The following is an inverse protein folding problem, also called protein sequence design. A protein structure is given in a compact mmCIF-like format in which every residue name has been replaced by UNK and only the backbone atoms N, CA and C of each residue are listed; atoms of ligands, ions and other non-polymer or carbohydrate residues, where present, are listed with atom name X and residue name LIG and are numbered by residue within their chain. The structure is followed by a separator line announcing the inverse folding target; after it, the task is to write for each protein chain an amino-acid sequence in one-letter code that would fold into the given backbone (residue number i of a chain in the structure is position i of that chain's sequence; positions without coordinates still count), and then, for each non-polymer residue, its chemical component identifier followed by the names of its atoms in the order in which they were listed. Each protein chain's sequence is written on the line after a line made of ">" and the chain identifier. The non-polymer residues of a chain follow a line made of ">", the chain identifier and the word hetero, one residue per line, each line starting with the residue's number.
data_IF_321688301663
#
_entry.id   IF_321688301663
#
_cell.length_a   1.000
_cell.length_b   1.000
_cell.length_c   1.000
_cell.angle_alpha   90.00
_cell.angle_beta   90.00
_cell.angle_gamma   90.00
#
_symmetry.space_group_name_H-M   'P 1'
#
loop_
_entity.id
_entity.type
_entity.pdbx_description
1 polymer ?
#
# COMPACT_ATOMS: atom_id res chain seq x y z
N UNK A 1 56.88 -45.80 49.33
CA UNK A 1 57.50 -44.63 49.76
C UNK A 1 56.54 -43.53 49.57
N UNK A 2 56.39 -42.89 50.85
CA UNK A 2 55.43 -41.69 50.94
C UNK A 2 56.11 -40.53 50.81
N UNK A 3 55.69 -39.33 50.16
CA UNK A 3 55.79 -37.44 50.35
C UNK A 3 54.35 -37.04 50.21
N UNK A 4 53.95 -36.26 51.60
CA UNK A 4 52.80 -35.45 51.59
C UNK A 4 53.28 -34.29 51.71
N UNK A 5 53.07 -32.80 51.65
CA UNK A 5 53.45 -31.58 52.64
C UNK A 5 52.58 -30.59 51.49
N UNK A 6 51.45 -30.37 52.11
CA UNK A 6 51.09 -29.21 52.88
C UNK A 6 51.56 -27.74 52.03
N UNK A 7 50.90 -26.76 51.90
CA UNK A 7 49.58 -25.91 52.60
C UNK A 7 50.21 -24.69 53.15
N UNK A 8 50.05 -23.52 52.73
CA UNK A 8 49.64 -22.40 53.07
C UNK A 8 48.87 -21.46 52.68
N UNK A 9 47.41 -21.09 52.99
CA UNK A 9 46.43 -20.15 53.50
C UNK A 9 47.41 -18.70 53.63
N UNK A 10 47.15 -17.74 53.14
CA UNK A 10 46.60 -16.46 54.07
C UNK A 10 45.99 -15.80 53.63
N UNK A 11 45.24 -15.32 54.57
CA UNK A 11 44.10 -14.04 54.77
C UNK A 11 44.18 -12.74 54.99
N UNK A 12 43.51 -12.19 53.97
CA UNK A 12 43.11 -10.47 54.77
C UNK A 12 44.40 -9.31 55.42
N UNK A 13 43.71 -8.07 54.06
CA UNK A 13 43.38 -6.93 55.42
C UNK A 13 42.87 -6.36 54.30
N UNK A 14 41.64 -5.74 54.96
CA UNK A 14 41.29 -4.50 54.12
C UNK A 14 41.59 -3.22 54.78
N UNK A 15 41.97 -2.18 54.33
CA UNK A 15 41.79 -0.77 55.02
C UNK A 15 41.45 0.04 53.82
N UNK A 16 41.06 1.38 54.01
CA UNK A 16 39.25 1.99 53.44
C UNK A 16 40.53 3.33 53.16
N UNK A 17 39.39 4.09 51.82
CA UNK A 17 39.84 5.23 51.10
C UNK A 17 40.50 6.46 51.45
N UNK A 18 41.04 7.56 50.95
CA UNK A 18 40.20 9.11 50.62
C UNK A 18 39.94 9.04 49.24
N UNK A 19 39.40 9.02 48.12
CA UNK A 19 38.93 10.53 47.81
C UNK A 19 39.63 11.63 47.40
N UNK A 20 39.09 11.71 46.45
CA UNK A 20 38.77 13.53 45.68
C UNK A 20 38.72 13.96 43.90
N UNK A 21 37.87 14.43 43.34
CA UNK A 21 36.78 14.35 42.39
C UNK A 21 38.16 14.64 40.88
N UNK A 22 37.43 15.53 39.92
CA UNK A 22 36.65 14.95 38.80
C UNK A 22 37.42 15.23 37.02
N UNK A 23 37.58 14.20 36.21
CA UNK A 23 37.66 14.76 35.12
C UNK A 23 36.14 14.47 33.89
N UNK A 24 35.67 15.60 33.37
CA UNK A 24 35.08 15.96 32.77
C UNK A 24 35.49 15.34 31.55
N UNK A 25 34.70 13.95 30.99
CA UNK A 25 34.92 13.87 29.56
C UNK A 25 33.78 13.55 28.81
N UNK A 26 33.66 14.63 27.81
CA UNK A 26 32.58 15.09 26.98
C UNK A 26 31.56 13.64 26.73
N UNK A 27 29.87 13.75 26.93
CA UNK A 27 29.56 13.33 26.46
C UNK A 27 29.17 14.00 24.85
N UNK A 28 29.51 12.94 23.82
CA UNK A 28 29.30 13.33 22.43
C UNK A 28 27.59 13.06 22.25
N UNK A 29 27.43 14.25 21.29
CA UNK A 29 25.85 14.28 21.47
C UNK A 29 25.50 13.09 20.81
N UNK A 30 24.30 12.14 21.75
CA UNK A 30 23.67 10.85 21.19
C UNK A 30 22.54 11.81 20.12
N UNK A 31 23.44 11.10 18.61
CA UNK A 31 22.09 11.50 17.69
C UNK A 31 21.32 10.63 16.97
N UNK A 32 20.27 10.73 18.22
CA UNK A 32 18.64 9.96 18.33
C UNK A 32 18.50 10.16 16.70
N UNK A 33 18.57 9.31 15.82
CA UNK A 33 17.98 9.00 14.57
C UNK A 33 16.30 9.17 14.81
N UNK A 34 15.60 10.24 14.26
CA UNK A 34 14.21 10.07 14.44
C UNK A 34 13.93 8.55 13.90
N UNK A 35 12.98 7.37 14.24
CA UNK A 35 12.37 6.53 13.32
C UNK A 35 11.43 7.35 12.62
N UNK A 36 11.70 6.99 10.92
CA UNK A 36 10.56 7.78 10.19
C UNK A 36 9.57 6.56 10.56
N UNK A 37 9.26 7.24 11.81
CA UNK A 37 7.25 6.57 11.69
C UNK A 37 6.66 8.01 10.47
N UNK A 38 6.13 7.36 9.95
CA UNK A 38 5.52 7.65 8.84
C UNK A 38 4.77 9.14 9.13
N UNK A 39 5.50 10.31 8.88
CA UNK A 39 5.00 11.67 8.38
C UNK A 39 3.96 11.59 8.09
N UNK A 40 2.75 11.21 8.67
CA UNK A 40 1.36 11.59 8.18
C UNK A 40 1.34 13.16 7.76
N UNK A 41 1.76 14.13 7.06
CA UNK A 41 1.92 15.36 7.02
C UNK A 41 0.35 15.85 7.25
N UNK A 42 0.42 16.20 8.48
CA UNK A 42 -1.11 17.18 8.77
C UNK A 42 -0.82 18.05 7.94
N UNK A 43 -2.18 17.49 7.03
CA UNK A 43 -2.69 18.43 6.22
C UNK A 43 -3.34 19.67 6.86
N UNK A 44 -2.38 20.91 6.34
CA UNK A 44 -2.82 22.55 7.17
C UNK A 44 -4.31 22.53 7.25
N UNK A 45 -5.33 22.74 8.34
CA UNK A 45 -6.72 23.40 8.06
C UNK A 45 -6.94 24.08 7.11
N UNK A 46 -6.04 24.79 6.45
CA UNK A 46 -6.20 25.67 5.11
C UNK A 46 -6.40 24.83 4.22
N UNK A 47 -5.56 23.69 3.55
CA UNK A 47 -5.55 23.20 2.59
C UNK A 47 -6.57 22.30 2.60
N UNK A 48 -7.31 21.60 3.58
CA UNK A 48 -8.17 21.00 4.14
C UNK A 48 -9.54 21.92 3.76
N UNK A 49 -10.22 22.94 4.18
CA UNK A 49 -10.89 23.86 3.66
C UNK A 49 -11.43 24.19 2.34
N UNK A 50 -10.14 24.05 1.49
CA UNK A 50 -9.83 24.54 0.69
C UNK A 50 -10.05 23.45 -0.61
N UNK A 51 -9.86 21.89 -0.30
CA UNK A 51 -10.26 20.72 -0.78
C UNK A 51 -11.96 20.87 -0.66
N UNK A 52 -12.45 20.89 0.63
CA UNK A 52 -13.86 21.34 0.92
C UNK A 52 -14.32 22.10 -0.07
N UNK A 53 -14.19 22.86 -0.29
CA UNK A 53 -14.50 23.89 -1.32
C UNK A 53 -14.46 23.51 -2.64
N UNK A 54 -13.78 23.20 -2.98
CA UNK A 54 -13.60 23.21 -4.43
C UNK A 54 -14.28 21.41 -4.50
N UNK A 55 -14.27 20.86 -3.33
CA UNK A 55 -15.38 19.26 -3.83
C UNK A 55 -16.65 20.16 -3.45
N UNK A 56 -17.26 20.95 -3.09
CA UNK A 56 -18.43 21.86 -2.73
C UNK A 56 -18.84 22.67 -3.97
N UNK A 57 -17.70 23.01 -4.70
CA UNK A 57 -18.16 23.68 -6.11
C UNK A 57 -18.03 22.46 -6.89
N UNK A 58 -17.73 21.58 -7.22
CA UNK A 58 -17.69 20.12 -8.26
C UNK A 58 -18.80 19.71 -7.68
N UNK A 59 -19.22 19.60 -6.31
CA UNK A 59 -20.93 19.18 -6.26
C UNK A 59 -21.96 19.87 -6.70
N UNK A 60 -21.78 21.07 -6.86
CA UNK A 60 -22.76 22.50 -7.48
C UNK A 60 -22.82 22.22 -8.76
N UNK A 61 -21.45 21.87 -9.70
CA UNK A 61 -21.84 21.87 -11.19
C UNK A 61 -22.32 20.05 -11.52
N UNK A 62 -22.27 19.01 -10.39
CA UNK A 62 -22.83 18.02 -10.70
C UNK A 62 -24.28 17.60 -10.38
N UNK A 63 -25.13 17.84 -11.50
CA UNK A 63 -26.83 17.61 -11.81
C UNK A 63 -27.25 16.69 -10.64
N UNK A 64 -26.41 15.49 -10.51
CA UNK A 64 -26.99 14.18 -9.67
C UNK A 64 -26.78 14.65 -8.64
N UNK A 65 -26.25 15.50 -7.67
CA UNK A 65 -26.22 15.65 -6.16
C UNK A 65 -27.95 16.23 -6.05
N UNK A 66 -28.29 16.47 -6.74
CA UNK A 66 -29.49 17.56 -6.69
C UNK A 66 -30.69 16.73 -6.48
N UNK A 67 -31.90 15.90 -5.44
CA UNK A 67 -32.06 14.75 -4.80
C UNK A 67 -33.67 15.41 -4.12
N UNK A 68 -34.82 14.66 -5.09
CA UNK A 68 -36.33 14.82 -4.18
C UNK A 68 -36.53 16.39 -4.23
N UNK A 69 -36.30 17.18 -2.96
CA UNK A 69 -37.19 18.65 -2.86
C UNK A 69 -35.72 19.64 -2.71
N UNK A 70 -34.84 19.09 -2.88
CA UNK A 70 -33.59 20.04 -2.97
C UNK A 70 -32.99 20.27 -4.51
N UNK A 71 -33.89 20.06 -5.64
CA UNK A 71 -33.93 20.23 -7.06
C UNK A 71 -34.56 21.47 -6.95
N UNK A 72 -33.76 22.75 -7.60
CA UNK A 72 -34.51 23.97 -7.74
C UNK A 72 -35.35 24.47 -8.38
N UNK A 73 -35.89 23.19 -9.07
CA UNK A 73 -36.91 23.29 -10.90
C UNK A 73 -38.41 23.34 -10.31
N UNK A 74 -39.48 23.70 -10.59
CA UNK A 74 -40.59 23.66 -10.41
C UNK A 74 -40.92 22.94 -11.39
N UNK A 75 -40.78 22.56 -12.34
CA UNK A 75 -41.54 21.84 -13.61
C UNK A 75 -39.77 21.13 -14.41
N UNK A 76 -40.14 19.57 -14.34
CA UNK A 76 -39.10 18.70 -14.82
C UNK A 76 -40.06 17.62 -15.98
N UNK A 77 -38.92 16.79 -16.37
CA UNK A 77 -39.03 15.39 -17.21
C UNK A 77 -38.77 14.55 -16.47
N UNK A 78 -39.62 13.53 -16.64
CA UNK A 78 -39.24 12.09 -15.99
C UNK A 78 -38.99 11.70 -17.26
N UNK A 79 -37.39 10.82 -16.96
CA UNK A 79 -36.47 9.62 -17.70
C UNK A 79 -37.18 8.40 -17.22
N UNK A 80 -38.22 7.42 -17.67
CA UNK A 80 -38.38 5.97 -17.66
C UNK A 80 -36.96 5.17 -18.14
N UNK A 81 -36.77 4.94 -16.97
CA UNK A 81 -35.49 3.73 -17.16
C UNK A 81 -35.77 2.60 -17.68
N UNK A 82 -36.93 2.32 -17.72
CA UNK A 82 -37.34 0.98 -18.61
C UNK A 82 -37.41 1.14 -20.36
N UNK A 83 -38.59 2.56 -20.78
CA UNK A 83 -38.44 2.44 -21.87
C UNK A 83 -37.76 3.38 -22.84
N UNK A 84 -36.94 4.70 -21.92
CA UNK A 84 -35.83 5.67 -22.76
C UNK A 84 -36.39 6.79 -22.71
N UNK A 85 -37.50 6.61 -22.60
CA UNK A 85 -38.61 7.50 -23.38
C UNK A 85 -38.88 8.47 -21.80
N UNK A 86 -38.94 9.81 -22.47
CA UNK A 86 -39.02 11.31 -22.10
C UNK A 86 -40.36 11.60 -21.38
N UNK A 87 -41.22 11.12 -20.47
CA UNK A 87 -42.46 11.83 -20.13
C UNK A 87 -42.43 13.34 -20.60
N UNK A 88 -44.17 13.97 -20.11
CA UNK A 88 -44.17 15.03 -20.77
C UNK A 88 -44.09 15.78 -19.62
N UNK A 89 -43.95 16.94 -19.23
CA UNK A 89 -43.28 18.13 -18.03
C UNK A 89 -44.30 17.86 -17.27
N UNK A 90 -43.97 17.52 -15.84
CA UNK A 90 -45.09 17.21 -14.99
C UNK A 90 -43.94 18.34 -13.45
N UNK A 91 -44.93 18.76 -12.56
CA UNK A 91 -44.48 19.54 -11.45
C UNK A 91 -43.90 18.42 -10.79
N UNK A 92 -42.66 18.97 -10.13
CA UNK A 92 -41.43 17.91 -9.07
C UNK A 92 -42.40 17.67 -7.68
N UNK A 93 -43.01 18.59 -7.70
CA UNK A 93 -43.65 18.12 -6.24
C UNK A 93 -45.12 16.63 -6.11
N UNK A 94 -45.46 16.73 -7.43
CA UNK A 94 -46.21 15.84 -7.26
C UNK A 94 -45.75 14.74 -8.00
N UNK A 95 -44.83 15.07 -8.62
CA UNK A 95 -43.88 13.78 -8.84
C UNK A 95 -43.14 12.83 -7.62
N UNK A 96 -42.46 13.93 -6.89
CA UNK A 96 -42.38 13.11 -5.61
C UNK A 96 -43.36 12.76 -4.82
N UNK A 97 -44.62 13.16 -4.39
CA UNK A 97 -45.79 12.72 -3.72
C UNK A 97 -46.45 11.29 -4.14
N UNK A 98 -46.09 11.14 -5.57
CA UNK A 98 -46.32 9.91 -6.40
C UNK A 98 -45.49 8.82 -5.87
N UNK A 99 -44.61 8.58 -5.42
CA UNK A 99 -43.17 8.00 -5.06
C UNK A 99 -43.03 7.49 -3.98
N UNK A 100 -42.72 5.86 -3.75
CA UNK A 100 -42.31 5.92 -2.32
C UNK A 100 -41.11 6.08 -1.49
N UNK A 101 -40.81 7.41 -1.17
CA UNK A 101 -39.55 7.69 -0.76
C UNK A 101 -38.40 7.12 0.49
N UNK A 102 -39.07 6.16 0.68
CA UNK A 102 -38.40 4.70 1.67
C UNK A 102 -37.63 4.08 0.40
N UNK A 103 -38.19 3.63 -0.48
CA UNK A 103 -37.06 2.75 -1.69
C UNK A 103 -36.93 3.47 -2.47
N UNK A 104 -37.31 4.76 -2.96
CA UNK A 104 -36.93 5.63 -3.96
C UNK A 104 -36.62 7.36 -3.91
N UNK A 105 -35.85 7.30 -4.88
CA UNK A 105 -35.10 8.88 -4.43
C UNK A 105 -35.37 9.79 -6.08
N UNK A 106 -35.87 10.63 -6.33
CA UNK A 106 -35.86 11.12 -7.56
C UNK A 106 -34.78 11.87 -7.72
N UNK A 107 -33.43 11.74 -8.84
CA UNK A 107 -32.72 12.48 -9.34
C UNK A 107 -32.44 13.30 -10.33
N UNK A 108 -31.60 14.41 -10.32
CA UNK A 108 -31.17 15.37 -11.33
C UNK A 108 -30.36 15.15 -12.42
N UNK A 109 -30.50 15.04 -13.34
CA UNK A 109 -29.97 14.01 -14.43
C UNK A 109 -28.87 15.59 -15.02
N UNK A 110 -29.71 16.27 -15.92
CA UNK A 110 -29.41 17.23 -16.54
C UNK A 110 -30.05 18.34 -16.72
N UNK A 111 -29.37 19.62 -15.97
CA UNK A 111 -30.15 20.76 -16.58
C UNK A 111 -30.92 20.79 -17.61
N UNK A 112 -29.87 21.11 -18.15
CA UNK A 112 -29.89 21.68 -20.03
C UNK A 112 -29.79 20.54 -21.04
N UNK A 113 -30.95 19.82 -21.55
CA UNK A 113 -31.05 18.95 -22.31
C UNK A 113 -30.73 19.06 -23.79
N UNK A 114 -30.54 18.04 -24.58
CA UNK A 114 -30.55 18.91 -25.96
C UNK A 114 -30.97 19.02 -26.40
N UNK A 115 -32.76 18.72 -26.20
CA UNK A 115 -33.98 19.27 -27.08
C UNK A 115 -34.09 20.51 -26.49
N UNK A 116 -33.63 21.54 -25.95
CA UNK A 116 -33.56 22.67 -25.42
C UNK A 116 -34.82 23.16 -24.04
N UNK A 117 -35.44 21.55 -23.80
CA UNK A 117 -36.44 20.94 -22.93
C UNK A 117 -36.43 21.48 -21.60
N UNK A 118 -37.24 21.25 -20.51
CA UNK A 118 -36.93 21.43 -19.43
C UNK A 118 -36.38 20.35 -18.77
N UNK A 119 -35.72 20.34 -17.58
CA UNK A 119 -34.80 19.76 -16.84
C UNK A 119 -35.05 18.40 -16.24
N UNK A 120 -34.28 17.43 -16.66
CA UNK A 120 -34.30 15.82 -16.92
C UNK A 120 -34.32 15.20 -15.59
N UNK A 121 -34.73 14.76 -14.50
CA UNK A 121 -34.84 13.78 -13.58
C UNK A 121 -35.53 12.33 -14.11
N UNK A 122 -34.74 11.32 -12.67
CA UNK A 122 -34.72 10.16 -13.25
C UNK A 122 -35.33 9.29 -11.71
N UNK A 123 -36.25 8.75 -11.83
CA UNK A 123 -35.99 7.60 -10.32
C UNK A 123 -35.27 6.40 -10.02
N UNK A 124 -34.77 6.50 -8.88
CA UNK A 124 -33.59 5.69 -8.79
C UNK A 124 -34.13 5.21 -7.30
N UNK A 125 -33.85 3.58 -7.23
CA UNK A 125 -34.29 2.98 -6.02
C UNK A 125 -32.72 3.07 -5.42
N UNK A 126 -32.69 3.52 -3.71
CA UNK A 126 -31.75 3.54 -3.21
C UNK A 126 -30.50 2.21 -2.90
N UNK A 127 -31.56 0.60 -3.18
CA UNK A 127 -30.44 -0.30 -3.04
C UNK A 127 -29.28 -0.56 -4.09
N UNK A 128 -30.51 0.14 -5.65
CA UNK A 128 -29.31 0.02 -6.77
C UNK A 128 -27.84 0.79 -6.48
N UNK A 129 -29.07 1.89 -6.01
CA UNK A 129 -27.53 3.27 -6.06
C UNK A 129 -26.59 2.73 -5.26
N UNK A 130 -26.47 2.34 -4.13
CA UNK A 130 -25.85 1.54 -3.29
C UNK A 130 -25.05 0.57 -3.68
N UNK A 131 -25.72 -0.86 -4.55
CA UNK A 131 -25.18 -1.79 -5.75
C UNK A 131 -23.85 -1.19 -6.61
N UNK A 132 -24.52 -0.36 -7.07
CA UNK A 132 -23.78 0.71 -8.11
C UNK A 132 -22.74 1.41 -7.97
N UNK A 133 -22.51 2.32 -6.27
CA UNK A 133 -21.93 2.61 -5.65
C UNK A 133 -20.38 1.50 -5.54
N UNK A 134 -20.89 0.27 -4.64
CA UNK A 134 -19.87 -0.19 -4.61
C UNK A 134 -19.00 -0.95 -5.53
N UNK A 135 -20.04 -1.14 -6.97
CA UNK A 135 -19.18 -1.79 -7.78
C UNK A 135 -17.97 -0.80 -8.53
N UNK A 136 -19.09 0.41 -8.85
CA UNK A 136 -17.81 1.37 -9.24
C UNK A 136 -16.36 1.22 -8.25
N UNK A 137 -16.86 1.50 -6.81
CA UNK A 137 -15.58 1.82 -5.89
C UNK A 137 -14.68 0.03 -5.97
N UNK A 138 -15.30 -0.07 -6.84
CA UNK A 138 -14.26 -1.78 -6.47
C UNK A 138 -13.86 -1.82 -8.13
N UNK A 139 -14.52 -1.72 -8.95
CA UNK A 139 -13.65 -1.45 -10.37
C UNK A 139 -12.75 -0.23 -10.24
N UNK A 140 -12.68 0.70 -9.90
CA UNK A 140 -12.01 1.62 -9.96
C UNK A 140 -10.99 1.32 -8.90
N UNK A 141 -10.67 0.57 -7.42
CA UNK A 141 -9.83 -0.23 -6.66
C UNK A 141 -8.77 -0.89 -7.51
N UNK A 142 -9.61 -1.71 -8.23
CA UNK A 142 -9.20 -2.68 -9.19
C UNK A 142 -8.14 -1.95 -10.37
N UNK A 143 -8.73 -1.20 -11.27
CA UNK A 143 -8.45 -0.35 -12.11
C UNK A 143 -6.76 0.39 -11.33
N UNK A 144 -6.75 1.14 -10.17
CA UNK A 144 -6.26 1.80 -9.41
C UNK A 144 -5.21 0.87 -9.57
N UNK A 145 -5.26 -0.52 -8.80
CA UNK A 145 -3.92 -1.62 -8.76
C UNK A 145 -3.73 -2.03 -10.03
N UNK A 146 -4.60 -2.03 -11.44
CA UNK A 146 -3.92 -2.32 -12.21
C UNK A 146 -2.95 -1.11 -13.03
N UNK A 147 -3.65 0.16 -12.68
CA UNK A 147 -3.13 1.58 -13.05
C UNK A 147 -1.33 1.66 -12.54
N UNK A 148 -1.35 1.57 -10.88
CA UNK A 148 -0.21 1.72 -10.02
C UNK A 148 1.37 1.17 -10.29
N UNK A 149 1.07 0.56 -11.27
CA UNK A 149 2.61 -0.33 -11.94
C UNK A 149 2.59 -1.47 -10.90
N UNK A 150 3.88 -1.96 -11.61
CA UNK A 150 4.40 -3.20 -10.67
C UNK A 150 5.20 -3.21 -9.36
N UNK A 151 4.48 -3.38 -8.35
CA UNK A 151 5.32 -3.28 -6.69
C UNK A 151 6.32 -3.46 -7.04
N UNK A 152 7.22 -2.98 -6.39
CA UNK A 152 9.07 -3.33 -6.03
C UNK A 152 9.13 -3.72 -4.63
N UNK A 153 9.65 -4.54 -4.48
CA UNK A 153 9.55 -5.52 -3.65
C UNK A 153 11.41 -5.72 -3.07
N UNK A 154 12.04 -5.47 -1.85
CA UNK A 154 13.08 -6.18 -1.61
C UNK A 154 13.00 -7.43 -0.66
N UNK A 155 13.65 -8.67 -1.02
CA UNK A 155 14.10 -9.45 -0.18
C UNK A 155 15.39 -9.75 0.50
N UNK A 156 15.91 -9.38 1.62
CA UNK A 156 17.40 -9.53 2.11
C UNK A 156 17.31 -10.84 2.48
N UNK A 157 18.14 -11.42 2.21
CA UNK A 157 18.93 -12.64 2.47
C UNK A 157 20.51 -12.21 2.62
N UNK A 158 20.80 -13.37 4.16
CA UNK A 158 22.21 -13.43 4.45
C UNK A 158 22.94 -14.45 3.56
N UNK A 159 24.48 -13.94 3.08
CA UNK A 159 25.23 -15.25 2.78
C UNK A 159 25.32 -16.20 3.89
N UNK A 160 25.24 -16.56 4.66
CA UNK A 160 24.96 -17.52 5.11
C UNK A 160 23.35 -18.18 5.44
N UNK A 161 23.36 -17.78 5.01
CA UNK A 161 21.31 -18.35 5.06
C UNK A 161 21.07 -19.75 5.10
N UNK A 162 20.21 -19.92 6.22
CA UNK A 162 19.59 -21.97 6.46
C UNK A 162 19.08 -21.71 5.42
N UNK A 163 19.12 -23.16 5.00
CA UNK A 163 18.16 -23.96 3.98
C UNK A 163 16.82 -23.55 4.68
N UNK A 164 16.18 -23.79 4.94
CA UNK A 164 15.00 -23.41 5.74
C UNK A 164 14.23 -22.01 5.52
N UNK A 165 15.30 -21.34 6.22
CA UNK A 165 14.97 -19.37 5.54
C UNK A 165 14.95 -19.25 4.07
N UNK A 166 16.14 -19.91 3.47
CA UNK A 166 16.53 -19.95 2.24
C UNK A 166 14.97 -20.14 1.51
N UNK A 167 14.47 -21.11 1.97
CA UNK A 167 13.05 -21.96 1.15
C UNK A 167 11.68 -21.06 1.32
N UNK A 168 11.87 -20.32 2.48
CA UNK A 168 10.42 -19.23 2.82
C UNK A 168 10.78 -18.28 2.45
N UNK A 169 11.48 -17.67 2.17
CA UNK A 169 12.00 -16.32 1.43
C UNK A 169 11.88 -16.33 0.08
N UNK A 170 12.80 -17.45 -0.53
CA UNK A 170 12.17 -17.50 -2.28
C UNK A 170 10.84 -18.21 -2.40
N UNK A 171 10.38 -18.73 -1.15
CA UNK A 171 8.93 -18.94 -1.81
C UNK A 171 8.10 -17.56 -1.84
N UNK A 172 8.34 -16.53 -0.84
CA UNK A 172 7.85 -14.78 -0.86
C UNK A 172 8.18 -14.36 -2.51
N UNK A 173 9.30 -14.76 -2.50
CA UNK A 173 10.06 -14.08 -3.87
C UNK A 173 8.94 -14.33 -4.96
N UNK A 174 8.79 -16.10 -5.00
CA UNK A 174 8.17 -16.31 -6.35
C UNK A 174 6.23 -16.16 -6.01
N UNK A 175 5.60 -15.73 -4.94
CA UNK A 175 4.62 -15.35 -4.79
C UNK A 175 4.65 -13.76 -5.12
N UNK A 176 5.49 -13.00 -5.15
CA UNK A 176 5.51 -11.66 -5.90
C UNK A 176 6.03 -11.53 -7.27
N UNK A 177 6.69 -12.29 -7.32
CA UNK A 177 6.74 -12.75 -9.06
C UNK A 177 5.70 -13.13 -10.16
N UNK A 178 4.78 -13.59 -9.47
CA UNK A 178 4.08 -14.56 -9.88
C UNK A 178 2.70 -13.25 -10.09
N UNK A 179 3.08 -12.27 -9.32
CA UNK A 179 2.17 -11.05 -9.51
C UNK A 179 2.47 -10.19 -10.56
N UNK A 180 3.43 -10.44 -11.07
CA UNK A 180 4.19 -9.48 -11.71
C UNK A 180 4.45 -8.51 -11.51
N UNK A 181 4.63 -8.32 -9.88
CA UNK A 181 6.19 -7.65 -8.96
C UNK A 181 7.53 -7.84 -9.78
N UNK A 182 7.87 -6.56 -9.11
CA UNK A 182 9.47 -5.98 -9.53
C UNK A 182 9.86 -6.62 -7.86
N UNK A 183 11.27 -7.91 -7.94
CA UNK A 183 11.71 -8.17 -7.04
C UNK A 183 12.95 -7.78 -6.94
N UNK A 184 13.67 -7.31 -6.20
CA UNK A 184 15.31 -7.19 -5.46
C UNK A 184 15.66 -8.29 -3.94
N UNK A 185 16.55 -9.03 -5.29
CA UNK A 185 16.86 -9.65 -3.53
C UNK A 185 18.10 -9.26 -3.43
N UNK A 186 18.48 -8.98 -2.12
CA UNK A 186 19.86 -8.12 -1.52
C UNK A 186 20.42 -9.01 -0.47
N UNK A 187 21.37 -9.48 -1.13
CA UNK A 187 22.75 -10.30 -0.17
C UNK A 187 23.61 -9.57 1.12
N UNK A 188 23.19 -9.52 2.01
CA UNK A 188 24.00 -8.97 3.35
C UNK A 188 24.69 -9.68 4.08
N UNK A 189 25.76 -9.23 4.58
CA UNK A 189 26.53 -10.45 5.47
C UNK A 189 25.71 -10.39 6.95
N UNK A 190 25.56 -11.42 7.33
CA UNK A 190 25.38 -11.50 9.10
C UNK A 190 27.03 -11.53 10.15
N UNK A 191 26.49 -10.56 10.82
CA UNK A 191 27.14 -10.14 11.74
C UNK A 191 28.13 -11.79 12.49
N UNK A 192 29.80 -11.57 12.57
CA UNK A 192 30.08 -12.55 13.32
C UNK A 192 30.24 -14.06 12.53
N UNK A 193 29.51 -13.81 11.14
CA UNK A 193 29.66 -14.96 10.16
C UNK A 193 30.74 -14.53 8.96
N UNK A 194 31.24 -15.90 8.75
CA UNK A 194 32.61 -15.78 7.86
C UNK A 194 31.78 -15.38 6.50
N UNK A 195 32.26 -14.68 5.46
CA UNK A 195 32.03 -14.26 3.97
C UNK A 195 32.59 -15.12 3.21
N UNK A 196 31.73 -15.31 2.40
CA UNK A 196 31.99 -16.32 0.96
C UNK A 196 33.01 -15.08 0.28
N UNK A 197 33.99 -15.99 -0.41
CA UNK A 197 34.55 -15.42 -1.31
C UNK A 197 33.26 -15.19 -2.80
N UNK A 198 33.79 -14.72 -3.79
CA UNK A 198 33.39 -13.93 -4.73
C UNK A 198 32.93 -15.12 -5.35
N UNK A 199 33.82 -16.16 -6.15
CA UNK A 199 33.15 -16.99 -6.98
C UNK A 199 32.11 -17.74 -6.05
N UNK A 200 32.00 -18.33 -4.78
CA UNK A 200 31.28 -18.38 -3.74
C UNK A 200 29.64 -17.66 -3.81
N UNK A 201 29.83 -16.42 -3.92
CA UNK A 201 28.71 -15.33 -4.21
C UNK A 201 28.36 -15.77 -5.55
N UNK A 202 29.28 -15.85 -6.47
CA UNK A 202 28.36 -15.83 -7.75
C UNK A 202 27.82 -17.01 -8.17
N UNK A 203 28.30 -18.68 -7.50
CA UNK A 203 27.90 -19.87 -7.62
C UNK A 203 26.32 -19.67 -6.56
N UNK A 204 26.13 -19.27 -5.35
CA UNK A 204 25.35 -18.85 -4.56
C UNK A 204 23.80 -18.09 -5.02
N UNK A 205 24.26 -16.96 -6.10
CA UNK A 205 23.61 -15.88 -6.80
C UNK A 205 22.77 -16.80 -7.94
N UNK A 206 23.45 -17.63 -8.60
CA UNK A 206 23.67 -18.28 -9.80
C UNK A 206 22.37 -19.42 -9.22
N UNK A 207 22.32 -20.05 -8.06
CA UNK A 207 21.37 -21.19 -7.69
C UNK A 207 20.25 -20.84 -7.44
N UNK A 208 20.39 -19.59 -7.06
CA UNK A 208 19.09 -18.69 -6.53
C UNK A 208 18.55 -18.34 -7.84
N UNK A 209 19.11 -17.85 -9.10
CA UNK A 209 18.36 -18.06 -10.39
C UNK A 209 17.66 -18.79 -10.83
N UNK A 210 18.47 -20.37 -10.90
CA UNK A 210 17.72 -21.47 -11.04
C UNK A 210 16.40 -21.93 -10.66
N UNK A 211 16.51 -21.28 -9.37
CA UNK A 211 15.28 -21.95 -8.85
C UNK A 211 14.20 -21.36 -8.92
N UNK A 212 14.32 -19.83 -9.76
CA UNK A 212 13.40 -18.36 -9.35
C UNK A 212 13.35 -18.74 -11.23
N UNK A 213 13.85 -18.25 -12.60
CA UNK A 213 13.76 -18.19 -13.37
C UNK A 213 12.46 -18.85 -14.37
N UNK A 214 11.65 -20.11 -13.56
CA UNK A 214 10.21 -20.33 -14.64
C UNK A 214 9.27 -19.02 -14.48
N UNK A 215 9.38 -18.50 -13.16
CA UNK A 215 8.59 -17.29 -12.63
C UNK A 215 9.11 -15.60 -12.80
N UNK A 216 10.32 -15.50 -13.31
CA UNK A 216 10.71 -14.75 -13.14
C UNK A 216 11.59 -14.08 -14.40
N UNK A 217 12.14 -13.02 -14.83
CA UNK A 217 13.24 -12.35 -16.05
C UNK A 217 14.19 -11.66 -15.23
N UNK A 218 15.04 -12.07 -15.62
CA UNK A 218 16.81 -10.81 -15.49
C UNK A 218 16.25 -9.33 -15.91
N UNK A 219 16.24 -8.64 -15.08
CA UNK A 219 16.08 -6.99 -15.50
C UNK A 219 17.27 -6.23 -15.35
N UNK A 220 18.43 -6.75 -15.25
CA UNK A 220 19.48 -5.87 -15.04
C UNK A 220 20.64 -6.82 -14.74
N UNK A 221 21.65 -6.80 -14.98
CA UNK A 221 23.00 -7.56 -14.62
C UNK A 221 22.98 -7.45 -13.08
N UNK A 222 23.87 -8.41 -12.29
CA UNK A 222 23.46 -9.46 -11.10
C UNK A 222 25.07 -8.28 -10.63
N UNK A 223 24.87 -7.33 -9.95
CA UNK A 223 25.63 -6.97 -9.26
C UNK A 223 26.64 -7.30 -8.23
N UNK A 224 27.65 -7.72 -7.87
CA UNK A 224 28.40 -8.07 -6.60
C UNK A 224 29.35 -7.02 -6.60
N UNK A 225 29.17 -6.29 -5.14
CA UNK A 225 30.18 -5.81 -4.37
C UNK A 225 30.50 -6.55 -3.44
N UNK A 226 31.84 -5.89 -2.99
CA UNK A 226 32.89 -6.68 -1.74
C UNK A 226 31.96 -7.29 -0.74
N UNK A 227 31.05 -6.94 -0.11
CA UNK A 227 30.37 -7.78 0.50
C UNK A 227 28.81 -8.12 0.48
N UNK A 228 28.30 -7.56 -0.10
CA UNK A 228 27.11 -7.60 -0.68
C UNK A 228 26.89 -8.15 -2.19
N UNK A 229 25.81 -8.19 -2.62
CA UNK A 229 25.04 -8.72 -3.73
C UNK A 229 23.67 -8.43 -4.20
N UNK A 230 23.13 -8.01 -5.31
CA UNK A 230 22.33 -7.44 -5.97
C UNK A 230 21.51 -8.13 -6.98
N UNK A 231 20.40 -8.80 -7.11
CA UNK A 231 19.77 -9.34 -8.42
C UNK A 231 18.41 -8.73 -8.38
N UNK A 232 18.44 -8.50 -9.58
CA UNK A 232 16.75 -7.63 -10.25
C UNK A 232 16.12 -8.43 -11.23
N UNK A 233 14.71 -8.88 -10.25
CA UNK A 233 14.11 -9.95 -10.85
C UNK A 233 12.62 -9.40 -11.42
N UNK A 234 12.13 -9.77 -12.64
CA UNK A 234 10.72 -9.28 -12.87
C UNK A 234 9.82 -10.62 -13.21
N UNK A 235 8.43 -10.13 -12.17
CA UNK A 235 7.67 -11.13 -12.14
C UNK A 235 7.12 -11.42 -13.63
N UNK A 236 7.07 -12.85 -14.31
CA UNK A 236 6.37 -12.89 -16.13
C UNK A 236 5.10 -13.09 -15.68
N UNK A 237 4.34 -13.66 -14.25
CA UNK A 237 2.93 -14.09 -13.89
C UNK A 237 2.80 -15.42 -13.94
N UNK A 238 2.00 -16.04 -13.38
CA UNK A 238 1.70 -17.13 -13.41
C UNK A 238 1.31 -17.16 -15.09
N UNK A 239 2.17 -18.78 -15.43
CA UNK A 239 2.16 -19.08 -16.30
C UNK A 239 0.83 -20.33 -16.11
N UNK A 240 -0.13 -19.60 -16.98
CA UNK A 240 -1.67 -20.53 -17.23
C UNK A 240 -1.27 -21.90 -17.99
N UNK A 241 -1.22 -22.36 -17.20
CA UNK A 241 -0.68 -24.79 -18.01
C UNK A 241 -2.10 -24.04 -19.01
N UNK A 242 -1.57 -24.89 -20.57
CA UNK A 242 -2.10 -24.86 -21.61
C UNK A 242 -3.28 -25.68 -21.52
N UNK A 243 -4.57 -25.91 -21.53
CA UNK A 243 -5.82 -26.18 -21.30
C UNK A 243 -5.92 -27.62 -22.43
#
# INVERSE_FOLDING_TARGET
>A
MTTAVLSAMRLATYTLRPAVSPSLALAGPSRIIPSLQECRRFESHAAALKRAEAARELAVQNPAFFKNNAIPYTYVRLVNSETNRLEPPTRLKDLVASIDLDANFVQLVSTDPPDGGKPLVKIINKHDAAQKERDQKAKKKEQKKAASGRESKEIQLSWNVEPGDLKHKLGKAIKELEKKNLVTISFVPKKGSPLPTRPQMMVKMEMIWNEVKHVATERQDRTVGELSGLMYLQGLGRKEDPK
#
